data_IF_713632507525
#
_entry.id   IF_713632507525
#
_cell.length_a   1.000
_cell.length_b   1.000
_cell.length_c   1.000
_cell.angle_alpha   90.00
_cell.angle_beta   90.00
_cell.angle_gamma   90.00
#
_symmetry.space_group_name_H-M   'P 1'
#
loop_
_entity.id
_entity.type
_entity.pdbx_description
1 polymer ?
#
# COMPACT_ATOMS: atom_id res chain seq x y z
N UNK A 1 22.74 22.11 6.81
CA UNK A 1 22.75 21.29 7.14
C UNK A 1 20.97 20.58 8.29
N UNK A 2 20.56 22.06 8.85
CA UNK A 2 20.41 22.06 9.87
C UNK A 2 18.71 21.23 9.80
N UNK A 3 18.17 20.74 8.61
CA UNK A 3 16.47 20.61 8.42
C UNK A 3 16.20 19.54 8.31
N UNK A 4 17.49 18.49 8.21
CA UNK A 4 16.72 16.92 7.91
C UNK A 4 17.17 16.29 9.03
N UNK A 5 17.22 17.22 10.32
CA UNK A 5 17.10 16.36 11.71
C UNK A 5 15.70 16.95 12.13
N UNK A 6 14.63 17.17 11.41
CA UNK A 6 13.58 17.69 11.53
C UNK A 6 12.29 16.64 11.16
N UNK A 7 12.55 15.76 9.92
CA UNK A 7 11.88 14.97 9.04
C UNK A 7 11.84 13.44 9.92
N UNK A 8 10.74 13.19 10.38
CA UNK A 8 10.24 11.75 11.09
C UNK A 8 10.65 11.16 9.37
N UNK A 9 11.32 9.54 9.57
CA UNK A 9 11.53 8.94 8.85
C UNK A 9 11.18 7.54 9.63
N UNK A 10 10.48 6.96 8.94
CA UNK A 10 10.11 5.66 9.31
C UNK A 10 10.24 4.37 8.10
N UNK A 11 10.62 3.41 8.63
CA UNK A 11 11.08 2.50 7.69
C UNK A 11 9.49 1.21 7.72
N UNK A 12 9.20 0.71 6.46
CA UNK A 12 8.15 -0.19 5.87
C UNK A 12 8.37 -1.24 5.11
N UNK A 13 7.86 -2.51 5.34
CA UNK A 13 8.40 -3.36 4.49
C UNK A 13 7.00 -4.15 4.31
N UNK A 14 6.22 -5.37 3.42
CA UNK A 14 5.62 -6.19 3.11
C UNK A 14 5.68 -7.40 4.52
N UNK A 15 4.81 -7.90 5.20
CA UNK A 15 5.18 -9.01 6.20
C UNK A 15 5.08 -10.17 5.52
N UNK A 16 5.46 -10.27 4.94
CA UNK A 16 5.30 -11.84 3.81
C UNK A 16 5.76 -13.09 4.65
N UNK A 17 6.67 -12.86 5.17
CA UNK A 17 7.50 -14.03 6.23
C UNK A 17 6.89 -13.78 7.91
N UNK A 18 6.20 -14.24 7.94
CA UNK A 18 5.26 -14.67 9.62
C UNK A 18 6.10 -15.11 10.54
N UNK A 19 7.19 -16.23 10.55
CA UNK A 19 8.34 -16.56 11.34
C UNK A 19 9.05 -15.96 11.28
N UNK A 20 9.44 -14.74 10.68
CA UNK A 20 10.38 -13.80 10.84
C UNK A 20 9.76 -12.24 11.20
N UNK A 21 8.38 -12.28 11.00
CA UNK A 21 7.53 -11.24 12.03
C UNK A 21 7.46 -11.70 13.06
N UNK A 22 7.28 -12.52 13.51
CA UNK A 22 6.91 -13.18 15.21
C UNK A 22 7.95 -12.78 15.55
N UNK A 23 8.98 -13.51 15.06
CA UNK A 23 10.46 -13.64 16.53
C UNK A 23 10.72 -12.55 16.28
N UNK A 24 10.45 -11.21 15.48
CA UNK A 24 10.71 -10.10 16.55
C UNK A 24 9.41 -8.96 17.21
N UNK A 25 8.19 -9.38 17.02
CA UNK A 25 7.12 -8.91 17.85
C UNK A 25 7.64 -8.86 19.28
N UNK A 26 7.31 -8.22 20.38
CA UNK A 26 7.86 -7.83 20.98
C UNK A 26 6.57 -7.31 22.11
N UNK A 27 6.07 -7.32 23.52
CA UNK A 27 6.03 -5.96 24.17
C UNK A 27 6.82 -5.07 24.69
N UNK A 28 6.60 -3.70 24.69
CA UNK A 28 7.34 -3.00 24.86
C UNK A 28 7.42 -2.08 26.22
N UNK A 29 8.45 -1.87 26.80
CA UNK A 29 8.32 -1.16 28.15
C UNK A 29 7.46 0.40 28.39
N UNK A 30 6.23 0.52 28.92
CA UNK A 30 5.45 1.76 29.24
C UNK A 30 4.31 1.42 27.94
N UNK A 31 4.70 0.68 26.99
CA UNK A 31 3.44 0.72 26.38
C UNK A 31 2.67 -0.76 26.57
N UNK A 32 1.17 -0.60 25.86
CA UNK A 32 -0.01 -1.96 25.73
C UNK A 32 0.30 -2.97 24.84
N UNK A 33 0.28 -4.20 24.50
CA UNK A 33 0.13 -4.39 24.12
C UNK A 33 1.29 -5.30 22.89
N UNK A 34 1.23 -5.68 21.90
CA UNK A 34 2.33 -6.50 21.17
C UNK A 34 2.72 -5.48 20.16
N UNK A 35 4.04 -5.31 19.73
CA UNK A 35 4.76 -4.34 18.38
C UNK A 35 5.56 -5.21 17.64
N UNK A 36 5.45 -5.25 16.65
CA UNK A 36 6.03 -5.82 15.58
C UNK A 36 7.52 -4.68 15.45
N UNK A 37 8.51 -5.33 15.57
CA UNK A 37 9.73 -4.45 15.94
C UNK A 37 11.10 -4.37 14.63
N UNK A 38 10.51 -5.57 13.83
CA UNK A 38 10.88 -5.36 12.47
C UNK A 38 11.10 -4.19 11.19
N UNK A 39 9.84 -3.73 11.63
CA UNK A 39 9.48 -2.23 10.97
C UNK A 39 8.19 -0.92 11.68
N UNK A 40 8.40 -0.32 11.34
CA UNK A 40 7.40 0.80 11.91
C UNK A 40 6.13 0.56 11.44
N UNK A 41 6.00 0.36 10.23
CA UNK A 41 4.35 -0.02 9.49
C UNK A 41 5.12 -0.52 8.32
N UNK A 42 4.50 -2.00 8.86
CA UNK A 42 4.41 -3.11 8.07
C UNK A 42 2.86 -3.11 6.97
N UNK A 43 2.87 -3.65 5.83
CA UNK A 43 1.73 -4.01 5.06
C UNK A 43 1.65 -5.20 4.58
N UNK A 44 -0.10 -6.22 4.77
CA UNK A 44 -0.09 -7.06 4.15
C UNK A 44 -0.33 -7.25 2.36
N UNK A 45 0.42 -7.91 1.46
CA UNK A 45 0.82 -8.13 0.27
C UNK A 45 -0.78 -8.13 -0.27
N UNK A 46 -1.35 -7.70 -1.93
CA UNK A 46 -2.91 -8.02 -2.20
C UNK A 46 -2.69 -10.08 -2.26
N UNK A 47 -1.77 -10.34 -2.35
CA UNK A 47 -2.32 -11.92 -2.15
C UNK A 47 -2.29 -12.45 -0.91
N UNK A 48 -2.12 -12.03 0.13
CA UNK A 48 -1.94 -12.67 1.76
C UNK A 48 -3.24 -11.88 2.09
N UNK A 49 -4.03 -10.93 1.40
CA UNK A 49 -4.85 -10.11 2.30
C UNK A 49 -6.38 -10.66 2.44
N UNK A 50 -6.30 -12.23 2.56
CA UNK A 50 -7.71 -12.81 3.01
C UNK A 50 -8.25 -12.48 4.24
N UNK A 51 -9.51 -12.18 3.84
CA UNK A 51 -10.44 -11.80 5.29
C UNK A 51 -9.56 -12.73 6.62
N UNK A 52 -9.49 -14.17 6.36
CA UNK A 52 -9.32 -15.10 7.37
C UNK A 52 -7.94 -15.70 7.12
N UNK A 53 -7.30 -15.22 6.67
CA UNK A 53 -5.82 -15.50 6.52
C UNK A 53 -4.98 -14.81 7.76
N UNK A 54 -3.66 -15.53 7.68
CA UNK A 54 -2.93 -15.62 8.73
C UNK A 54 -2.33 -14.26 8.53
N UNK A 55 -2.00 -13.45 7.55
CA UNK A 55 -1.13 -12.18 8.10
C UNK A 55 -2.52 -11.30 8.58
N UNK A 56 -3.35 -11.03 7.96
CA UNK A 56 -4.79 -10.18 8.28
C UNK A 56 -4.70 -10.88 10.15
N UNK A 57 -4.60 -12.09 10.29
CA UNK A 57 -4.57 -12.33 12.08
C UNK A 57 -3.56 -12.20 12.86
N UNK A 58 -1.87 -11.99 12.19
CA UNK A 58 -0.91 -11.62 12.78
C UNK A 58 -1.32 -9.97 12.89
N UNK A 59 -1.35 -9.22 11.71
CA UNK A 59 -1.38 -7.74 12.21
C UNK A 59 -2.69 -6.93 12.90
N UNK A 60 -3.48 -7.91 12.82
CA UNK A 60 -4.65 -8.04 14.09
C UNK A 60 -4.33 -7.59 15.37
N UNK A 61 -3.24 -8.59 15.98
CA UNK A 61 -2.85 -8.52 16.95
C UNK A 61 -1.69 -7.97 17.49
N UNK A 62 -0.88 -6.79 16.59
CA UNK A 62 0.25 -5.85 17.05
C UNK A 62 -0.45 -4.07 16.92
N UNK A 63 0.11 -3.66 17.31
CA UNK A 63 0.05 -2.04 17.73
C UNK A 63 0.46 -1.36 16.90
N UNK A 64 1.07 -1.31 16.32
CA UNK A 64 1.80 -0.46 14.68
C UNK A 64 0.85 -0.11 13.82
N UNK A 65 0.85 0.79 13.81
CA UNK A 65 0.13 1.34 12.08
C UNK A 65 0.41 0.04 11.50
N UNK A 66 -0.14 -0.10 10.20
CA UNK A 66 -0.02 -1.15 9.50
C UNK A 66 -1.38 -0.68 7.65
N UNK A 67 -0.95 -1.28 7.00
CA UNK A 67 -1.44 -1.47 5.40
C UNK A 67 -1.77 -2.40 5.34
N UNK A 68 -2.60 -2.21 3.80
CA UNK A 68 -3.47 -3.59 3.11
C UNK A 68 -2.68 -3.12 1.58
N UNK A 69 -2.65 -3.88 0.78
CA UNK A 69 -2.58 -3.60 -0.80
C UNK A 69 -3.66 -3.92 -0.96
N UNK A 70 -4.27 -3.00 -1.55
CA UNK A 70 -5.83 -3.79 -2.15
C UNK A 70 -5.44 -3.06 -3.86
N UNK A 71 -6.17 -4.39 -4.68
CA UNK A 71 -6.01 -4.45 -6.08
C UNK A 71 -7.54 -4.21 -6.51
N UNK A 72 -7.53 -4.89 -8.17
CA UNK A 72 -8.48 -4.34 -8.50
C UNK A 72 -9.57 -5.46 -8.69
N UNK A 73 -9.54 -6.52 -7.94
CA UNK A 73 -10.96 -7.63 -7.63
C UNK A 73 -10.65 -7.43 -6.39
N UNK A 74 -10.88 -6.88 -6.04
CA UNK A 74 -11.12 -6.43 -4.16
C UNK A 74 -12.21 -5.92 -4.26
N UNK A 75 -13.32 -6.21 -2.91
CA UNK A 75 -14.88 -6.15 -3.49
C UNK A 75 -15.39 -4.74 -2.40
N UNK A 76 -16.06 -4.23 -2.22
CA UNK A 76 -16.11 -3.40 -0.99
C UNK A 76 -16.48 -3.95 0.54
N UNK A 77 -17.11 -5.25 0.26
CA UNK A 77 -17.44 -5.72 1.27
C UNK A 77 -16.44 -6.10 1.97
N UNK A 78 -15.52 -7.09 1.03
CA UNK A 78 -14.14 -7.26 1.44
C UNK A 78 -13.11 -6.39 2.45
N UNK A 79 -13.28 -5.20 1.98
CA UNK A 79 -12.65 -4.22 2.15
C UNK A 79 -13.10 -3.49 3.87
N UNK A 80 -14.41 -3.59 4.21
CA UNK A 80 -15.38 -3.14 5.23
C UNK A 80 -14.74 -4.44 6.08
N UNK A 81 -14.51 -5.17 6.05
CA UNK A 81 -14.34 -7.07 6.54
C UNK A 81 -13.17 -6.53 6.89
N UNK A 82 -12.19 -5.98 6.15
CA UNK A 82 -10.56 -6.32 6.80
C UNK A 82 -10.83 -5.00 7.80
N UNK A 83 -11.43 -3.93 7.72
CA UNK A 83 -11.35 -2.62 8.79
C UNK A 83 -12.16 -3.26 9.82
N UNK A 84 -13.14 -4.18 9.92
CA UNK A 84 -13.43 -4.60 11.60
C UNK A 84 -12.58 -5.57 12.09
N UNK A 85 -11.65 -6.21 11.41
CA UNK A 85 -10.77 -7.12 11.96
C UNK A 85 -9.19 -6.37 12.62
N UNK A 86 -8.58 -5.43 11.15
CA UNK A 86 -7.68 -4.49 11.76
C UNK A 86 -7.81 -3.24 12.30
N UNK A 87 -8.98 -2.52 12.19
CA UNK A 87 -9.17 -1.53 13.15
C UNK A 87 -10.59 -1.24 13.47
N UNK A 88 -10.87 -2.62 14.64
CA UNK A 88 -12.42 -2.14 15.28
C UNK A 88 -12.70 -1.10 15.98
N UNK A 89 -11.97 -0.21 16.64
CA UNK A 89 -11.86 1.03 17.52
C UNK A 89 -11.83 1.98 16.84
N UNK A 90 -12.13 1.91 15.50
CA UNK A 90 -11.66 3.57 14.37
C UNK A 90 -10.53 4.26 14.96
N UNK A 91 -9.62 3.65 15.27
CA UNK A 91 -8.22 4.40 15.90
C UNK A 91 -7.63 5.18 14.78
N UNK A 92 -7.81 6.42 14.91
CA UNK A 92 -6.44 7.52 13.45
C UNK A 92 -5.16 7.21 13.48
N UNK A 93 -5.01 6.75 12.23
CA UNK A 93 -3.62 6.39 12.01
C UNK A 93 -3.62 5.25 11.62
N UNK A 94 -4.25 4.14 12.11
CA UNK A 94 -4.07 3.13 12.51
C UNK A 94 -4.03 1.88 11.24
N UNK A 95 -4.77 2.01 10.42
CA UNK A 95 -5.38 1.28 8.91
C UNK A 95 -4.88 2.61 7.88
N UNK A 96 -4.39 1.73 6.95
CA UNK A 96 -3.66 2.17 5.46
C UNK A 96 -4.86 1.38 4.04
N UNK A 97 -5.19 1.73 3.41
CA UNK A 97 -5.74 0.91 2.04
C UNK A 97 -4.65 1.21 1.06
N UNK A 98 -3.60 0.68 0.36
CA UNK A 98 -2.44 1.25 -0.70
C UNK A 98 -3.19 0.76 -2.11
N UNK A 99 -3.83 1.47 -2.46
CA UNK A 99 -4.75 0.93 -3.31
C UNK A 99 -3.41 1.07 -4.80
N UNK A 100 -3.91 -0.16 -5.92
CA UNK A 100 -2.86 -0.53 -6.78
C UNK A 100 -3.81 -1.11 -7.88
N UNK A 101 -4.34 -0.27 -8.67
CA UNK A 101 -5.38 -0.63 -10.02
C UNK A 101 -4.53 -0.82 -11.08
N UNK A 102 -3.67 0.31 -11.41
CA UNK A 102 -3.31 0.09 -12.96
C UNK A 102 -3.98 1.23 -13.54
N UNK A 103 -3.43 2.29 -14.43
CA UNK A 103 -4.08 3.07 -15.10
C UNK A 103 -5.39 3.55 -15.89
N UNK A 104 -5.16 1.92 -16.61
CA UNK A 104 -6.48 1.32 -17.27
C UNK A 104 -7.45 0.95 -16.32
N UNK A 105 -7.54 0.40 -15.22
CA UNK A 105 -8.66 0.14 -14.57
C UNK A 105 -9.22 1.03 -13.17
N UNK A 106 -8.25 1.88 -12.64
CA UNK A 106 -8.25 2.25 -11.54
C UNK A 106 -9.60 3.26 -11.48
N UNK A 107 -10.59 4.41 -12.88
CA UNK A 107 -11.25 4.90 -12.82
C UNK A 107 -12.76 4.10 -12.89
N UNK A 108 -12.38 2.41 -12.82
CA UNK A 108 -13.54 1.79 -12.67
C UNK A 108 -13.59 1.16 -11.32
N UNK A 109 -12.11 0.97 -10.60
CA UNK A 109 -12.52 0.07 -9.40
C UNK A 109 -12.38 0.68 -7.96
N UNK A 110 -11.75 1.74 -8.43
CA UNK A 110 -11.17 2.48 -7.09
C UNK A 110 -12.35 3.54 -6.79
N UNK A 111 -13.52 3.92 -7.24
CA UNK A 111 -14.66 4.87 -6.97
C UNK A 111 -15.62 3.90 -5.87
N UNK A 112 -15.95 2.89 -6.77
CA UNK A 112 -16.95 1.69 -5.40
C UNK A 112 -16.15 1.43 -3.81
N UNK A 113 -15.19 1.24 -3.90
CA UNK A 113 -14.16 1.23 -2.75
C UNK A 113 -14.15 2.50 -1.96
N UNK A 114 -14.15 3.79 -2.46
CA UNK A 114 -14.08 4.77 -1.76
C UNK A 114 -15.31 5.17 -1.19
N UNK A 115 -16.48 5.13 -1.68
CA UNK A 115 -17.59 5.29 -1.74
C UNK A 115 -18.33 3.97 -0.68
N UNK A 116 -17.81 3.32 -0.31
CA UNK A 116 -18.40 2.19 0.97
C UNK A 116 -17.39 2.51 2.20
N UNK A 117 -16.23 2.66 1.83
CA UNK A 117 -15.84 3.64 3.21
C UNK A 117 -16.03 4.78 3.21
N UNK A 118 -16.31 5.55 2.44
CA UNK A 118 -17.07 7.05 3.08
C UNK A 118 -18.52 6.61 3.53
N UNK A 119 -19.43 5.49 3.53
CA UNK A 119 -20.36 5.57 3.46
C UNK A 119 -20.47 4.89 5.25
N UNK A 120 -19.59 3.96 5.95
CA UNK A 120 -19.28 3.41 6.43
C UNK A 120 -18.87 4.38 7.76
N UNK A 121 -17.78 5.70 7.10
CA UNK A 121 -18.08 6.66 8.11
C UNK A 121 -16.95 6.53 8.67
N UNK A 122 -15.77 5.43 9.21
CA UNK A 122 -14.71 4.90 9.10
C UNK A 122 -13.20 5.69 8.95
N UNK A 123 -12.26 5.92 10.04
CA UNK A 123 -11.04 6.73 9.42
C UNK A 123 -10.41 5.64 9.07
N UNK A 124 -9.59 6.07 7.57
CA UNK A 124 -8.87 5.16 6.72
C UNK A 124 -8.09 6.10 5.89
N UNK A 125 -6.39 5.84 6.11
CA UNK A 125 -5.74 6.53 5.02
C UNK A 125 -5.30 5.23 3.93
N UNK A 126 -5.53 6.47 2.69
CA UNK A 126 -6.04 6.36 1.23
C UNK A 126 -4.41 6.73 0.73
N UNK A 127 -3.34 5.58 0.00
CA UNK A 127 -2.40 5.99 -0.76
C UNK A 127 -1.97 4.91 -2.03
N UNK A 128 -1.42 6.11 -3.01
CA UNK A 128 -1.46 5.21 -4.25
C UNK A 128 -0.52 4.44 -4.88
N UNK A 129 -0.50 3.20 -5.24
CA UNK A 129 0.94 2.67 -5.28
C UNK A 129 0.72 2.30 -7.17
N UNK A 130 0.77 3.44 -7.70
CA UNK A 130 0.99 3.12 -8.93
C UNK A 130 2.03 2.15 -10.15
N UNK A 131 2.90 1.59 -8.79
CA UNK A 131 4.17 1.21 -9.53
C UNK A 131 3.27 -0.64 -10.05
N UNK A 132 2.70 -1.62 -9.02
CA UNK A 132 2.80 -2.68 -9.36
C UNK A 132 1.23 -3.19 -10.34
N UNK A 133 0.40 -1.81 -10.33
CA UNK A 133 -0.71 -2.15 -11.11
C UNK A 133 -0.78 -1.98 -13.05
N UNK A 134 0.68 -1.20 -13.10
CA UNK A 134 1.24 -1.10 -14.37
C UNK A 134 2.34 -1.56 -14.40
N UNK A 135 2.93 -3.01 -14.46
CA UNK A 135 3.90 -4.24 -14.02
C UNK A 135 3.00 -4.68 -15.47
N UNK A 136 4.53 -4.33 -16.36
CA UNK A 136 4.40 -5.15 -18.48
C UNK A 136 5.38 -6.10 -18.13
N UNK A 137 5.38 -6.96 -18.91
CA UNK A 137 6.65 -7.89 -19.14
C UNK A 137 7.20 -7.67 -20.57
N UNK A 138 7.35 -7.39 -20.84
CA UNK A 138 8.83 -7.64 -22.54
C UNK A 138 8.63 -8.53 -22.94
N UNK A 139 8.77 -8.58 -24.33
CA UNK A 139 9.19 -9.50 -25.33
C UNK A 139 10.00 -10.33 -25.15
N UNK A 140 11.34 -9.91 -23.85
CA UNK A 140 12.38 -10.59 -23.57
C UNK A 140 12.38 -11.05 -22.05
N UNK A 141 10.61 -11.37 -21.23
CA UNK A 141 10.48 -11.54 -20.22
C UNK A 141 10.64 -11.09 -18.91
N UNK A 142 11.34 -9.51 -18.80
CA UNK A 142 11.54 -8.53 -18.35
C UNK A 142 10.48 -7.98 -17.82
N UNK A 143 10.26 -7.92 -16.87
CA UNK A 143 9.02 -6.83 -15.89
C UNK A 143 9.67 -5.00 -15.88
N UNK A 144 8.40 -4.83 -16.85
CA UNK A 144 8.72 -3.08 -16.86
C UNK A 144 7.61 -2.31 -16.54
N UNK A 145 7.76 -0.94 -16.56
CA UNK A 145 6.41 -0.56 -16.31
C UNK A 145 6.60 0.93 -17.20
N UNK A 146 5.68 1.45 -18.20
CA UNK A 146 5.49 2.66 -18.43
C UNK A 146 5.30 3.49 -17.54
N UNK A 147 6.29 4.50 -17.77
CA UNK A 147 6.13 6.00 -17.20
C UNK A 147 4.71 6.80 -16.85
N UNK A 148 4.17 7.05 -18.27
CA UNK A 148 3.02 7.79 -18.56
C UNK A 148 1.23 6.78 -17.76
N UNK A 149 2.00 5.37 -17.76
CA UNK A 149 0.87 4.51 -17.06
C UNK A 149 0.67 5.08 -15.26
N UNK A 150 2.49 5.38 -15.06
CA UNK A 150 2.40 5.48 -13.78
C UNK A 150 1.96 6.35 -13.06
N UNK A 151 2.63 7.89 -14.03
CA UNK A 151 1.60 8.88 -13.47
C UNK A 151 0.54 8.90 -14.11
N UNK A 152 -0.47 8.49 -15.37
CA UNK A 152 -1.69 9.12 -15.36
C UNK A 152 -2.67 7.84 -14.29
N UNK A 153 -2.26 6.88 -13.95
CA UNK A 153 -2.32 6.05 -12.35
C UNK A 153 -2.66 7.21 -10.82
N UNK A 154 -1.50 7.70 -10.75
CA UNK A 154 -1.40 8.65 -9.95
C UNK A 154 -2.11 9.88 -10.15
N UNK A 155 -2.29 10.37 -11.49
CA UNK A 155 -3.27 11.49 -11.55
C UNK A 155 -5.03 11.22 -11.57
N UNK A 156 -5.35 10.33 -11.74
CA UNK A 156 -6.53 9.50 -12.07
C UNK A 156 -6.67 9.45 -10.67
N UNK A 157 -6.10 8.76 -9.47
CA UNK A 157 -6.05 8.91 -8.36
C UNK A 157 -6.89 10.18 -7.53
N UNK A 158 -5.79 11.29 -7.65
CA UNK A 158 -6.32 12.49 -7.28
C UNK A 158 -8.00 13.06 -7.76
N UNK A 159 -7.71 12.93 -8.75
CA UNK A 159 -9.28 13.18 -9.81
C UNK A 159 -10.36 12.46 -8.53
N UNK A 160 -10.17 11.28 -8.93
CA UNK A 160 -11.46 10.14 -8.40
C UNK A 160 -11.82 10.57 -6.65
N UNK A 161 -10.82 10.53 -6.05
CA UNK A 161 -10.29 10.98 -4.60
C UNK A 161 -11.44 12.61 -4.36
N UNK A 162 -11.03 13.34 -5.35
CA UNK A 162 -11.62 14.87 -4.87
C UNK A 162 -12.81 14.53 -5.67
N UNK A 163 -13.65 13.71 -6.76
CA UNK A 163 -14.87 13.32 -7.34
C UNK A 163 -15.55 12.52 -5.98
N UNK A 164 -14.81 11.68 -5.22
CA UNK A 164 -15.86 10.98 -4.35
C UNK A 164 -16.24 11.60 -2.97
N UNK A 165 -14.90 12.81 -2.94
CA UNK A 165 -14.99 13.79 -1.93
C UNK A 165 -13.97 12.69 -0.42
N UNK A 166 -12.90 12.16 -1.17
CA UNK A 166 -12.17 11.73 -0.17
C UNK A 166 -10.80 12.65 -0.38
N UNK A 167 -9.58 11.60 0.37
CA UNK A 167 -8.00 12.00 0.59
C UNK A 167 -7.21 11.12 -0.06
N UNK A 168 -6.60 11.49 -1.07
CA UNK A 168 -5.13 10.40 -1.19
C UNK A 168 -4.15 11.23 -0.58
N UNK A 169 -3.59 10.19 0.43
CA UNK A 169 -2.69 10.57 1.72
C UNK A 169 -1.42 10.56 0.80
N UNK A 170 -0.82 10.00 0.23
CA UNK A 170 0.22 9.48 0.03
C UNK A 170 0.45 8.77 -1.46
N UNK A 171 1.96 8.70 -1.89
CA UNK A 171 2.06 7.71 -2.83
C UNK A 171 3.21 6.65 -2.10
N UNK A 172 2.66 5.22 -3.01
CA UNK A 172 4.15 4.46 -2.54
C UNK A 172 4.61 4.25 -3.85
N UNK A 173 5.85 4.52 -4.07
CA UNK A 173 6.75 4.08 -5.16
C UNK A 173 7.69 3.17 -4.87
N UNK A 174 8.62 2.85 -5.70
CA UNK A 174 9.75 1.96 -5.46
C UNK A 174 10.86 2.84 -6.31
N UNK A 175 11.74 2.28 -5.46
CA UNK A 175 13.18 3.40 -6.04
C UNK A 175 14.52 1.94 -5.78
N UNK A 176 14.99 2.11 -6.28
CA UNK A 176 16.65 1.89 -6.36
C UNK A 176 17.59 2.77 -6.07
N UNK A 177 18.93 2.66 -5.57
CA UNK A 177 20.08 3.54 -6.18
C UNK A 177 21.16 2.88 -7.06
N UNK A 178 20.92 1.57 -7.51
CA UNK A 178 21.76 0.85 -8.65
C UNK A 178 20.95 1.82 -9.72
N UNK A 179 22.32 1.42 -10.56
CA UNK A 179 22.22 1.76 -12.23
C UNK A 179 20.82 0.85 -13.28
N UNK A 180 20.04 1.20 -12.97
CA UNK A 180 18.88 0.19 -13.59
C UNK A 180 17.43 1.16 -13.72
N UNK A 181 17.02 0.58 -15.11
CA UNK A 181 15.35 0.66 -15.12
C UNK A 181 14.47 0.49 -14.77
N UNK A 182 13.86 0.93 -13.50
CA UNK A 182 12.70 -0.01 -13.30
C UNK A 182 11.59 0.55 -14.08
N UNK A 183 11.50 1.93 -14.83
CA UNK A 183 10.55 2.09 -15.58
C UNK A 183 10.70 2.83 -17.16
N UNK A 184 9.74 2.54 -17.87
CA UNK A 184 10.58 3.37 -19.67
C UNK A 184 9.20 4.25 -19.77
N UNK A 185 10.39 5.36 -20.60
CA UNK A 185 9.73 6.46 -21.41
C UNK A 185 9.98 6.21 -23.07
N UNK A 186 8.85 6.26 -23.61
CA UNK A 186 9.35 6.58 -25.06
C UNK A 186 10.56 6.77 -25.95
N UNK A 187 11.32 7.96 -25.05
CA UNK A 187 12.24 8.24 -25.31
C UNK A 187 14.14 8.07 -24.74
N UNK A 188 13.75 6.45 -23.79
CA UNK A 188 15.12 5.91 -23.43
C UNK A 188 14.67 4.47 -23.75
N UNK A 189 14.76 3.97 -24.63
CA UNK A 189 14.49 2.16 -24.70
C UNK A 189 16.29 1.90 -24.37
N UNK A 190 17.07 1.63 -22.92
CA UNK A 190 18.56 1.25 -22.74
C UNK A 190 17.63 0.47 -21.73
N UNK A 191 17.24 -0.97 -22.22
CA UNK A 191 17.47 -1.68 -21.34
C UNK A 191 18.63 -2.30 -20.76
N UNK A 192 18.57 -2.53 -18.92
CA UNK A 192 19.58 -2.74 -18.73
C UNK A 192 20.25 -3.82 -19.45
N UNK A 193 21.75 -3.40 -19.51
CA UNK A 193 22.13 -4.89 -19.82
C UNK A 193 22.33 -5.52 -18.40
N UNK A 194 22.13 -6.69 -18.09
CA UNK A 194 21.90 -8.15 -17.47
C UNK A 194 20.66 -7.49 -16.06
#
# INVERSE_FOLDING_TARGET
MHNLNRIDFYTSHEALLLPYEQALTREVPRQHGWFNLSTHYPWIGMRTAAVDGAHVEYLRGVRNPIAVKVGPSVKPDQLLALMDILNPDDEPGRLTFIHRMGAAQIAEKLPPLLEAVKRDGRRVLWVCDAMHGNTESTSNGFKTRRFDNVRGEVEQAFDIHAAVGTRLGGVHLELTGEDVTESVSYTHLTLPTK
#
